data_IF_225300985479
#
_entry.id   IF_225300985479
#
_cell.length_a   1.000
_cell.length_b   1.000
_cell.length_c   1.000
_cell.angle_alpha   90.00
_cell.angle_beta   90.00
_cell.angle_gamma   90.00
#
_symmetry.space_group_name_H-M   'P 1'
#
loop_
_entity.id
_entity.type
_entity.pdbx_description
1 polymer ?
#
# COMPACT_ATOMS: atom_id res chain seq x y z
N UNK A 1 -5.48 -5.07 39.81
CA UNK A 1 -6.60 -6.22 38.35
C UNK A 1 -5.52 -7.39 38.14
N UNK A 2 -6.08 -8.30 38.29
CA UNK A 2 -5.19 -9.59 37.87
C UNK A 2 -4.79 -9.59 36.27
N UNK A 3 -3.67 -9.92 36.29
CA UNK A 3 -2.88 -9.50 34.67
C UNK A 3 -4.10 -10.41 33.37
N UNK A 4 -4.64 -10.08 32.61
CA UNK A 4 -5.54 -10.88 31.78
C UNK A 4 -4.13 -11.91 31.24
N UNK A 5 -4.61 -12.80 30.85
CA UNK A 5 -4.14 -14.36 30.37
C UNK A 5 -3.36 -13.43 29.31
N UNK A 6 -1.96 -13.73 29.16
CA UNK A 6 -1.29 -13.33 27.75
C UNK A 6 -1.94 -13.77 26.39
N UNK A 7 -1.78 -13.30 25.33
CA UNK A 7 -1.77 -14.20 24.08
C UNK A 7 -0.98 -15.51 24.12
N UNK A 8 0.33 -15.24 24.61
CA UNK A 8 1.00 -16.43 24.58
C UNK A 8 0.72 -17.39 25.53
N UNK A 9 -0.19 -17.15 26.48
CA UNK A 9 -0.15 -18.06 27.63
C UNK A 9 -1.66 -18.68 26.99
N UNK A 10 -2.40 -18.16 26.47
CA UNK A 10 -3.33 -18.86 25.54
C UNK A 10 -2.87 -19.55 24.74
N UNK A 11 -2.21 -19.40 23.84
CA UNK A 11 -1.55 -20.53 22.52
C UNK A 11 -0.95 -21.54 23.45
N UNK A 12 -0.29 -21.17 24.08
CA UNK A 12 0.19 -22.44 25.13
C UNK A 12 -0.86 -23.29 25.66
N UNK A 13 -1.89 -23.16 25.56
CA UNK A 13 -2.89 -23.57 26.13
C UNK A 13 -3.80 -24.33 24.74
N UNK A 14 -3.13 -24.48 23.40
CA UNK A 14 -4.27 -24.81 22.25
C UNK A 14 -3.68 -25.97 22.25
N UNK A 15 -4.64 -26.79 21.86
CA UNK A 15 -4.30 -28.60 21.43
C UNK A 15 -3.94 -28.66 20.71
N UNK A 16 -3.67 -27.82 19.53
CA UNK A 16 -2.87 -27.79 18.01
C UNK A 16 -2.01 -27.03 18.21
N UNK A 17 -0.74 -27.70 17.00
CA UNK A 17 0.95 -26.59 17.07
C UNK A 17 0.50 -25.34 17.01
N UNK A 18 1.09 -24.57 17.83
CA UNK A 18 0.88 -23.13 17.54
C UNK A 18 2.10 -22.63 16.17
N UNK A 19 1.64 -22.40 14.98
CA UNK A 19 2.71 -21.66 14.00
C UNK A 19 3.57 -21.00 14.58
N UNK A 20 5.01 -20.94 14.27
CA UNK A 20 6.13 -20.34 15.06
C UNK A 20 5.51 -18.48 14.45
N UNK A 21 4.74 -18.07 13.46
CA UNK A 21 4.65 -17.17 13.37
C UNK A 21 3.74 -16.12 14.63
N UNK A 22 3.19 -17.09 15.23
CA UNK A 22 1.95 -16.40 16.04
C UNK A 22 3.09 -16.59 17.21
N UNK A 23 4.12 -16.76 17.44
CA UNK A 23 5.15 -16.96 18.72
C UNK A 23 5.93 -15.55 18.60
N UNK A 24 5.90 -14.94 17.68
CA UNK A 24 6.47 -13.44 17.37
C UNK A 24 5.53 -12.35 18.15
N UNK A 25 6.51 -11.77 19.10
CA UNK A 25 5.54 -10.86 20.49
C UNK A 25 6.92 -9.75 19.87
N UNK A 26 6.40 -8.62 19.23
CA UNK A 26 6.78 -7.43 19.37
C UNK A 26 5.99 -6.33 19.71
N UNK A 27 5.55 -6.67 21.07
CA UNK A 27 5.55 -5.74 22.19
C UNK A 27 6.40 -4.89 23.20
N UNK A 28 6.98 -4.45 22.02
CA UNK A 28 7.81 -3.55 22.97
C UNK A 28 7.21 -2.57 24.06
N UNK A 29 7.73 -2.00 25.03
CA UNK A 29 6.80 -1.11 25.54
C UNK A 29 6.87 0.34 25.05
N UNK A 30 6.69 0.65 24.54
CA UNK A 30 6.83 2.47 24.20
C UNK A 30 6.60 3.60 24.67
N UNK A 31 6.37 3.25 26.01
CA UNK A 31 5.53 4.08 26.74
C UNK A 31 4.15 4.63 27.03
N UNK A 32 3.57 5.41 27.81
CA UNK A 32 2.53 5.44 27.97
C UNK A 32 2.27 7.00 27.96
N UNK A 33 3.54 7.86 28.09
CA UNK A 33 3.40 9.42 28.07
C UNK A 33 2.26 9.36 26.68
N UNK A 34 2.13 10.74 26.72
CA UNK A 34 1.47 11.97 25.64
C UNK A 34 2.73 11.99 24.36
N UNK A 35 2.39 11.49 23.38
CA UNK A 35 3.02 12.39 22.13
C UNK A 35 2.85 14.04 22.66
N UNK A 36 3.65 14.00 21.26
CA UNK A 36 3.48 15.91 21.22
C UNK A 36 2.42 16.08 19.78
N UNK A 37 1.80 16.82 20.54
CA UNK A 37 0.69 17.36 19.14
C UNK A 37 1.35 17.92 18.15
N UNK A 38 2.44 18.22 17.79
CA UNK A 38 3.20 18.91 16.43
C UNK A 38 3.45 17.50 15.49
N UNK A 39 3.47 15.96 16.15
CA UNK A 39 3.71 15.10 15.45
C UNK A 39 2.35 15.56 14.72
N UNK A 40 1.41 15.84 14.99
CA UNK A 40 -0.60 15.09 14.05
C UNK A 40 -0.20 16.30 12.95
N UNK A 41 0.21 17.46 13.06
CA UNK A 41 -0.35 19.13 12.98
C UNK A 41 1.06 19.73 12.03
N UNK A 42 2.40 18.91 12.54
CA UNK A 42 3.14 20.22 11.54
C UNK A 42 3.63 19.59 10.30
N UNK A 43 3.86 20.49 9.12
CA UNK A 43 4.54 20.31 8.23
C UNK A 43 5.64 19.37 7.75
N UNK A 44 6.55 19.93 9.42
CA UNK A 44 7.95 18.96 9.15
C UNK A 44 7.85 17.73 9.66
N UNK A 45 6.95 17.41 10.41
CA UNK A 45 7.09 15.47 10.77
C UNK A 45 6.21 15.33 9.23
N UNK A 46 5.36 15.55 9.00
CA UNK A 46 4.81 15.35 7.82
C UNK A 46 5.88 14.72 6.65
N UNK A 47 6.74 15.81 6.19
CA UNK A 47 7.84 15.52 4.85
C UNK A 47 8.69 14.12 5.98
N UNK A 48 8.95 14.03 7.35
CA UNK A 48 9.71 13.27 7.75
C UNK A 48 9.24 11.71 7.28
N UNK A 49 7.88 11.91 7.72
CA UNK A 49 7.08 10.44 7.37
C UNK A 49 7.29 10.04 5.99
N UNK A 50 6.81 11.34 5.47
CA UNK A 50 6.51 10.13 3.82
C UNK A 50 8.14 10.18 3.39
N UNK A 51 9.54 10.71 3.68
CA UNK A 51 10.92 9.86 3.68
C UNK A 51 11.11 8.63 4.22
N UNK A 52 10.86 9.25 5.51
CA UNK A 52 11.38 7.48 6.25
C UNK A 52 10.34 6.42 6.79
N UNK A 53 9.00 6.89 6.22
CA UNK A 53 8.01 5.64 6.59
C UNK A 53 7.23 5.22 5.48
N UNK A 54 6.58 6.29 4.84
CA UNK A 54 5.21 5.72 3.89
C UNK A 54 5.87 5.37 2.44
N UNK A 55 7.18 6.05 1.81
CA UNK A 55 7.96 5.28 0.91
C UNK A 55 9.04 4.12 0.97
N UNK A 56 8.87 3.64 2.07
CA UNK A 56 9.79 2.64 2.82
C UNK A 56 9.19 1.37 3.46
N UNK A 57 8.00 1.70 3.43
CA UNK A 57 6.98 0.70 3.98
C UNK A 57 5.87 0.16 3.42
N UNK A 58 5.86 -1.23 3.32
CA UNK A 58 4.62 -1.86 2.78
C UNK A 58 3.24 -1.37 2.54
N UNK A 59 3.12 -0.77 1.62
CA UNK A 59 1.31 -0.54 1.55
C UNK A 59 0.50 -1.15 0.84
N UNK A 60 -0.55 -1.45 2.29
CA UNK A 60 -2.11 -2.25 1.16
C UNK A 60 -2.44 -1.53 0.26
N UNK A 61 -2.60 -2.00 -0.90
CA UNK A 61 -3.24 -1.34 -2.30
C UNK A 61 -4.81 -1.78 -2.28
N UNK A 62 -4.50 -3.34 -2.47
CA UNK A 62 -5.85 -3.99 -3.17
C UNK A 62 -5.91 -4.98 -2.45
N UNK A 63 -7.00 -6.19 -2.63
CA UNK A 63 -6.93 -7.44 -2.59
C UNK A 63 -7.08 -7.78 -4.27
N UNK A 64 -6.35 -9.04 -4.56
CA UNK A 64 -6.18 -9.74 -5.87
C UNK A 64 -7.66 -9.75 -6.38
N UNK A 65 -8.78 -10.01 -6.17
CA UNK A 65 -9.69 -10.04 -6.55
C UNK A 65 -10.73 -8.95 -6.63
N UNK A 66 -10.35 -8.05 -6.23
CA UNK A 66 -10.54 -6.63 -6.62
C UNK A 66 -10.35 -6.02 -8.20
N UNK A 67 -9.44 -6.63 -8.15
CA UNK A 67 -8.86 -6.50 -9.68
C UNK A 67 -8.50 -8.23 -10.57
N UNK A 68 -9.70 -9.06 -10.63
CA UNK A 68 -9.89 -10.33 -11.56
C UNK A 68 -9.34 -10.27 -12.50
N UNK A 69 -9.55 -9.10 -13.69
CA UNK A 69 -9.07 -9.38 -14.96
C UNK A 69 -8.10 -8.53 -15.18
N UNK A 70 -7.32 -8.98 -16.79
CA UNK A 70 -7.08 -7.99 -17.46
C UNK A 70 -7.33 -6.58 -17.85
N UNK A 71 -6.30 -5.39 -17.51
CA UNK A 71 -6.53 -3.92 -17.53
C UNK A 71 -7.42 -3.99 -16.06
N UNK A 72 -7.63 -4.48 -15.13
CA UNK A 72 -8.18 -3.96 -14.02
C UNK A 72 -7.38 -3.24 -13.42
N UNK A 73 -7.33 -2.71 -12.37
CA UNK A 73 -6.60 -1.24 -12.26
C UNK A 73 -7.49 -0.69 -11.16
N UNK A 74 -6.68 -0.29 -10.19
CA UNK A 74 -7.11 0.68 -8.63
C UNK A 74 -5.61 1.87 -8.94
N UNK A 75 -6.08 3.04 -8.56
CA UNK A 75 -5.42 4.17 -8.46
C UNK A 75 -4.90 4.46 -6.83
N UNK A 76 -3.53 4.71 -6.27
CA UNK A 76 -3.17 4.51 -5.54
C UNK A 76 -2.07 5.78 -5.36
N UNK A 77 -1.63 6.91 -3.63
CA UNK A 77 -1.44 7.80 -3.72
C UNK A 77 -0.02 7.33 -2.46
N UNK A 78 1.09 7.78 -3.34
CA UNK A 78 1.28 7.76 -1.66
C UNK A 78 2.73 8.96 -1.27
N UNK A 79 1.59 9.93 -0.46
CA UNK A 79 1.40 11.09 -0.42
C UNK A 79 1.68 12.18 -1.92
N UNK A 80 2.53 12.82 -2.07
CA UNK A 80 2.70 13.10 -3.37
C UNK A 80 2.68 12.05 -5.06
N UNK A 81 3.38 10.61 -4.94
CA UNK A 81 3.55 10.21 -5.85
C UNK A 81 2.16 9.56 -6.38
N UNK A 82 1.93 9.42 -7.21
CA UNK A 82 0.47 8.75 -7.95
C UNK A 82 1.16 7.82 -8.48
N UNK A 83 -0.01 6.56 -8.16
CA UNK A 83 0.59 4.95 -8.62
C UNK A 83 -0.80 4.40 -9.03
N UNK A 84 -0.82 3.57 -9.97
CA UNK A 84 -1.64 2.79 -10.38
C UNK A 84 -1.33 1.18 -10.04
N UNK A 85 -2.25 0.46 -9.51
CA UNK A 85 -1.98 -0.69 -9.42
C UNK A 85 -2.67 -1.86 -10.41
N UNK A 86 -2.19 -2.45 -10.92
CA UNK A 86 -3.24 -2.98 -12.39
C UNK A 86 -2.82 -4.64 -12.90
N UNK A 87 -3.52 -5.28 -13.08
CA UNK A 87 -3.63 -6.57 -13.47
C UNK A 87 -2.88 -6.68 -15.32
N UNK A 88 -1.92 -7.19 -15.72
CA UNK A 88 -1.99 -7.35 -16.96
C UNK A 88 -2.13 -8.28 -17.67
N UNK A 89 -1.66 -8.90 -18.98
CA UNK A 89 -2.62 -9.25 -20.24
C UNK A 89 -1.75 -11.04 -19.37
N UNK A 90 -0.42 -11.22 -18.78
CA UNK A 90 -0.19 -12.17 -18.23
C UNK A 90 -0.73 -12.63 -17.16
N UNK A 91 -1.26 -11.98 -16.57
CA UNK A 91 -2.03 -12.33 -15.31
C UNK A 91 -1.21 -11.72 -13.90
N UNK A 92 0.01 -11.15 -14.32
CA UNK A 92 0.93 -10.52 -13.21
C UNK A 92 0.45 -9.32 -12.72
N UNK A 93 0.43 -8.62 -11.68
CA UNK A 93 -0.06 -7.68 -11.16
C UNK A 93 0.97 -6.61 -10.69
N UNK A 94 1.06 -5.81 -11.39
CA UNK A 94 2.34 -4.33 -11.39
C UNK A 94 1.96 -2.87 -10.65
N UNK A 95 2.94 -2.82 -10.59
CA UNK A 95 2.13 -1.05 -9.76
C UNK A 95 3.26 -0.50 -10.65
N UNK A 96 2.74 0.67 -10.76
CA UNK A 96 3.33 1.76 -11.66
C UNK A 96 3.29 3.40 -11.63
N UNK A 97 4.16 3.94 -11.77
CA UNK A 97 3.75 5.51 -11.83
C UNK A 97 2.63 5.84 -12.51
N UNK A 98 1.61 6.61 -12.04
CA UNK A 98 0.64 6.96 -12.99
C UNK A 98 0.29 8.39 -13.53
N UNK A 99 1.75 8.56 -13.91
CA UNK A 99 2.23 9.70 -14.51
C UNK A 99 2.81 9.46 -16.15
N UNK A 100 2.27 10.59 -16.85
CA UNK A 100 2.33 10.34 -18.39
C UNK A 100 3.89 10.80 -18.30
N UNK A 101 4.79 9.82 -18.99
CA UNK A 101 6.29 10.30 -19.50
C UNK A 101 6.25 12.18 -20.36
N UNK A 102 5.26 12.42 -20.73
CA UNK A 102 5.79 13.15 -21.50
C UNK A 102 5.16 14.75 -21.02
N UNK A 103 4.53 15.16 -19.68
CA UNK A 103 3.82 16.20 -19.12
C UNK A 103 3.53 15.95 -17.52
N UNK A 104 4.17 14.52 -17.09
CA UNK A 104 2.92 14.51 -15.78
C UNK A 104 2.15 14.23 -15.72
N UNK A 105 1.09 14.28 -16.44
CA UNK A 105 -0.41 14.32 -16.45
C UNK A 105 -0.72 12.43 -15.72
N UNK A 106 -1.63 12.57 -14.90
CA UNK A 106 -2.29 11.44 -14.72
C UNK A 106 -2.55 10.41 -15.45
N UNK A 107 -2.03 9.34 -16.14
CA UNK A 107 -3.24 8.03 -16.78
C UNK A 107 -4.38 8.08 -16.36
N UNK A 108 -4.63 7.64 -15.32
CA UNK A 108 -5.95 6.94 -15.12
C UNK A 108 -6.27 7.95 -13.55
N UNK A 109 -7.56 9.03 -13.28
CA UNK A 109 -8.17 9.60 -12.32
C UNK A 109 -8.88 8.83 -11.19
N UNK A 110 -9.35 7.61 -11.68
CA UNK A 110 -10.48 6.70 -11.12
C UNK A 110 -10.12 5.26 -11.54
N UNK A 111 -10.43 4.50 -10.55
CA UNK A 111 -10.33 3.25 -10.79
C UNK A 111 -11.06 2.45 -11.90
N UNK A 112 -10.50 1.23 -12.28
CA UNK A 112 -11.28 0.49 -13.59
C UNK A 112 -10.80 -0.56 -14.25
N UNK A 113 -11.20 -0.42 -15.36
CA UNK A 113 -10.72 -1.47 -16.27
C UNK A 113 -10.76 -0.58 -18.06
N UNK A 114 -8.94 -0.95 -17.99
CA UNK A 114 -8.61 -0.51 -19.36
C UNK A 114 -7.87 -1.54 -20.42
N UNK A 115 -7.52 -1.09 -21.89
CA UNK A 115 -6.93 -2.16 -22.45
C UNK A 115 -5.54 -1.19 -22.81
N UNK A 116 -5.82 -0.35 -22.72
CA UNK A 116 -4.25 0.23 -22.71
C UNK A 116 -4.48 1.52 -21.81
N UNK A 117 -2.73 2.30 -21.31
CA UNK A 117 -2.68 3.36 -20.58
C UNK A 117 -2.75 4.28 -21.76
N UNK A 118 -3.56 5.14 -21.97
CA UNK A 118 -3.75 6.27 -22.91
C UNK A 118 -3.90 7.72 -22.24
N UNK A 119 -2.71 8.56 -22.34
CA UNK A 119 -2.76 9.97 -21.75
C UNK A 119 -4.01 10.54 -22.10
N UNK A 120 -4.34 11.16 -21.00
CA UNK A 120 -6.30 12.54 -21.99
C UNK A 120 -5.76 13.60 -22.47
N UNK A 121 -4.25 13.65 -22.43
CA UNK A 121 -3.90 15.15 -23.03
C UNK A 121 -3.70 14.75 -24.51
N UNK A 122 -2.17 14.43 -24.58
CA UNK A 122 -2.17 14.16 -26.07
C UNK A 122 -1.94 12.87 -26.49
N UNK A 123 -2.86 12.03 -26.00
CA UNK A 123 -2.96 10.48 -26.43
C UNK A 123 -1.89 9.40 -26.49
N UNK A 124 -0.60 9.92 -25.95
CA UNK A 124 0.48 8.99 -25.86
C UNK A 124 -0.01 8.11 -24.89
N UNK A 125 0.27 6.91 -25.40
CA UNK A 125 -0.24 5.24 -25.32
C UNK A 125 0.57 4.16 -24.42
N UNK A 126 0.70 3.62 -23.58
CA UNK A 126 1.57 2.45 -22.95
C UNK A 126 0.68 1.29 -23.07
N UNK A 127 1.40 -0.03 -23.23
CA UNK A 127 0.91 -1.26 -23.02
C UNK A 127 0.20 -0.95 -21.24
N UNK A 128 -0.62 -1.89 -20.89
CA UNK A 128 -1.00 -2.43 -19.17
C UNK A 128 -0.32 -2.91 -18.75
N UNK A 129 1.15 -3.53 -19.11
CA UNK A 129 2.07 -3.62 -18.43
C UNK A 129 3.06 -2.63 -18.47
N UNK A 130 3.21 -1.52 -18.60
CA UNK A 130 4.04 -0.09 -18.65
C UNK A 130 4.93 -0.40 -19.79
N UNK A 131 5.14 -1.34 -20.86
CA UNK A 131 5.99 -1.36 -22.23
C UNK A 131 5.57 -0.57 -23.04
N UNK A 132 6.40 0.26 -24.28
CA UNK A 132 5.67 1.10 -25.34
C UNK A 132 5.37 -0.14 -26.43
#
# INVERSE_FOLDING_TARGET
>A
MSPATSIQQFLDADARPVPPVLRYSINEDLGTEPLDVERFISREWHDREVEKVWRRVWQMVCRADEIPEAGDHITYDIAADKLISMRTDSGAIKALYNVCLHRGRALRTEDGRVSELRCPFHGFSWNIDGTS
#
